data_IF_932941605466
#
_entry.id   IF_932941605466
#
_cell.length_a   1.000
_cell.length_b   1.000
_cell.length_c   1.000
_cell.angle_alpha   90.00
_cell.angle_beta   90.00
_cell.angle_gamma   90.00
#
_symmetry.space_group_name_H-M   'P 1'
#
loop_
_entity.id
_entity.type
_entity.pdbx_description
1 polymer ?
#
# COMPACT_ATOMS: atom_id res chain seq x y z
N UNK A 1 -6.23 0.29 -7.91
CA UNK A 1 -5.59 1.18 -6.77
C UNK A 1 -4.04 1.16 -8.10
N UNK A 2 -3.80 1.97 -7.36
CA UNK A 2 -2.19 2.92 -8.52
C UNK A 2 -1.05 2.53 -7.46
N UNK A 3 -0.01 2.04 -7.36
CA UNK A 3 0.88 2.33 -6.77
C UNK A 3 1.96 2.86 -7.82
N UNK A 4 2.53 3.68 -7.07
CA UNK A 4 3.90 4.48 -7.48
C UNK A 4 4.78 4.01 -7.26
N UNK A 5 6.19 4.40 -8.32
CA UNK A 5 7.23 3.56 -7.91
C UNK A 5 8.12 4.18 -6.44
N UNK A 6 7.51 4.68 -5.77
CA UNK A 6 7.61 4.91 -4.03
C UNK A 6 7.19 4.02 -3.63
N UNK A 7 6.19 3.61 -3.68
CA UNK A 7 5.62 2.18 -2.88
C UNK A 7 5.68 1.07 -2.90
N UNK A 8 6.24 1.26 -4.47
CA UNK A 8 6.80 -0.39 -4.33
C UNK A 8 7.67 -0.46 -4.42
N UNK A 9 9.31 0.05 -4.27
CA UNK A 9 9.98 0.80 -3.85
C UNK A 9 9.98 0.33 -2.12
N UNK A 10 9.25 0.84 -1.69
CA UNK A 10 9.19 0.49 -0.13
C UNK A 10 8.86 -0.65 0.29
N UNK A 11 8.05 -1.24 -0.34
CA UNK A 11 7.22 -2.51 -0.36
C UNK A 11 8.22 -3.56 -0.44
N UNK A 12 9.37 -3.80 -1.28
CA UNK A 12 10.44 -4.27 -1.51
C UNK A 12 11.46 -4.27 -0.57
N UNK A 13 11.78 -3.10 -0.13
CA UNK A 13 12.67 -2.44 0.95
C UNK A 13 11.98 -3.45 2.34
N UNK A 14 10.86 -3.16 2.08
CA UNK A 14 10.41 -4.18 3.74
C UNK A 14 10.10 -5.29 3.91
N UNK A 15 10.05 -5.77 2.71
CA UNK A 15 9.55 -7.53 2.12
C UNK A 15 10.04 -8.13 1.96
N UNK A 16 11.60 -7.57 1.40
CA UNK A 16 12.88 -8.37 1.72
C UNK A 16 13.49 -8.83 2.81
N UNK A 17 14.23 -9.70 3.01
CA UNK A 17 15.42 -10.13 4.11
C UNK A 17 16.26 -10.94 3.35
N UNK A 18 17.36 -10.67 3.49
CA UNK A 18 18.74 -11.51 3.00
C UNK A 18 18.53 -12.79 3.22
N UNK A 19 18.20 -13.54 4.23
CA UNK A 19 18.27 -14.91 4.22
C UNK A 19 16.64 -15.81 3.48
N UNK A 20 15.27 -15.16 3.35
CA UNK A 20 14.46 -15.39 3.09
C UNK A 20 13.72 -15.12 1.68
N UNK A 21 14.66 -13.81 1.17
CA UNK A 21 14.32 -13.31 -0.10
C UNK A 21 13.23 -12.45 0.06
N UNK A 22 11.90 -12.58 -0.80
CA UNK A 22 10.48 -11.82 -1.11
C UNK A 22 9.83 -12.68 -0.43
N UNK A 23 9.79 -13.53 0.85
CA UNK A 23 9.52 -15.01 1.01
C UNK A 23 8.27 -13.63 2.25
N UNK A 24 8.88 -12.76 2.96
CA UNK A 24 7.98 -11.97 3.81
C UNK A 24 7.23 -10.83 3.28
N UNK A 25 7.45 -10.45 1.83
CA UNK A 25 6.61 -9.26 0.97
C UNK A 25 4.99 -9.67 0.74
N UNK A 26 4.54 -10.84 1.35
CA UNK A 26 3.25 -11.14 1.32
C UNK A 26 2.47 -10.83 2.41
N UNK A 27 3.03 -10.95 3.63
CA UNK A 27 2.94 -10.00 4.85
C UNK A 27 3.09 -8.84 5.01
N UNK A 28 3.98 -8.25 4.58
CA UNK A 28 4.32 -6.63 4.02
C UNK A 28 2.80 -5.94 3.10
N UNK A 29 2.98 -6.63 2.27
CA UNK A 29 1.65 -6.10 1.12
C UNK A 29 0.48 -6.40 1.99
N UNK A 30 -0.03 -7.26 2.88
CA UNK A 30 -1.43 -7.84 3.67
C UNK A 30 -1.30 -6.73 4.73
N UNK A 31 -0.26 -6.52 5.76
CA UNK A 31 -0.59 -6.12 6.74
C UNK A 31 -0.30 -4.03 6.32
N UNK A 32 0.63 -3.51 5.71
CA UNK A 32 0.95 -1.87 5.26
C UNK A 32 -0.03 -1.59 4.25
N UNK A 33 -0.45 -2.59 3.57
CA UNK A 33 -1.27 -1.88 2.02
C UNK A 33 -3.06 -2.60 2.24
N UNK A 34 -3.25 -3.91 2.25
CA UNK A 34 -4.69 -4.50 2.17
C UNK A 34 -5.64 -3.78 3.37
N UNK A 35 -4.58 -4.45 4.25
CA UNK A 35 -5.40 -4.01 5.67
C UNK A 35 -5.55 -2.60 6.22
N UNK A 36 -5.17 -1.15 5.96
CA UNK A 36 -5.40 -0.04 5.83
C UNK A 36 -6.50 0.37 5.16
N UNK A 37 -5.89 -0.52 3.53
CA UNK A 37 -7.41 -0.27 2.46
C UNK A 37 -9.01 -0.46 3.13
N UNK A 38 -8.78 -1.56 3.40
CA UNK A 38 -9.53 -2.40 3.74
C UNK A 38 -10.70 -1.76 5.28
N UNK A 39 -9.75 -0.72 6.06
CA UNK A 39 -10.36 -0.16 7.33
C UNK A 39 -10.85 1.03 6.89
N UNK A 40 -10.11 1.97 5.56
CA UNK A 40 -10.94 2.93 5.08
C UNK A 40 -11.87 3.01 4.34
N UNK A 41 -11.83 1.99 3.39
CA UNK A 41 -13.34 1.52 2.97
C UNK A 41 -14.78 1.00 4.03
N UNK A 42 -13.96 0.64 5.28
CA UNK A 42 -15.71 0.12 6.09
C UNK A 42 -15.30 1.46 6.78
N UNK A 43 -14.85 2.27 6.88
CA UNK A 43 -14.80 3.52 7.64
C UNK A 43 -15.73 4.49 6.43
N UNK A 44 -15.89 4.35 5.18
CA UNK A 44 -16.98 5.37 4.30
C UNK A 44 -15.86 6.24 3.90
N UNK A 45 -14.51 5.71 4.10
CA UNK A 45 -13.31 7.08 3.67
C UNK A 45 -13.08 6.95 2.59
N UNK A 46 -13.15 5.81 1.72
CA UNK A 46 -13.04 5.26 -0.11
C UNK A 46 -13.82 4.46 -0.65
N UNK A 47 -14.67 5.53 -1.38
CA UNK A 47 -15.91 4.83 -2.27
C UNK A 47 -15.88 3.45 -3.09
N UNK A 48 -16.46 2.81 -3.36
CA UNK A 48 -16.58 2.09 -4.14
C UNK A 48 -16.20 2.09 -5.44
N UNK A 49 -15.84 1.38 -6.27
CA UNK A 49 -15.37 1.62 -7.76
C UNK A 49 -13.88 2.85 -7.57
N UNK A 50 -13.57 3.77 -6.71
CA UNK A 50 -12.65 4.69 -6.44
C UNK A 50 -11.32 3.93 -6.98
N UNK A 51 -10.38 4.74 -7.53
CA UNK A 51 -9.06 4.50 -8.02
C UNK A 51 -8.40 5.30 -6.22
N UNK A 52 -7.55 3.98 -5.89
CA UNK A 52 -6.97 4.07 -4.67
C UNK A 52 -5.39 4.70 -5.33
N UNK A 53 -4.67 5.70 -4.84
CA UNK A 53 -3.41 5.96 -5.35
C UNK A 53 -2.80 5.94 -3.68
N UNK A 54 -1.69 5.16 -3.85
CA UNK A 54 -0.89 4.98 -3.20
C UNK A 54 0.86 5.62 -3.38
N UNK A 55 1.11 6.10 -2.64
CA UNK A 55 3.09 6.45 -2.40
C UNK A 55 3.71 6.17 -1.11
N UNK A 56 4.82 6.31 -1.21
CA UNK A 56 5.45 6.30 0.16
C UNK A 56 5.82 7.20 0.42
N UNK A 57 5.61 8.20 2.01
CA UNK A 57 6.03 9.01 2.58
C UNK A 57 6.93 9.00 3.86
N UNK A 58 7.30 9.92 4.34
CA UNK A 58 8.29 9.57 5.63
C UNK A 58 8.08 8.30 6.37
N UNK A 59 6.69 8.22 6.91
CA UNK A 59 6.30 7.17 8.02
C UNK A 59 5.52 6.31 7.39
N UNK A 60 5.66 5.66 5.99
CA UNK A 60 5.21 4.49 5.67
C UNK A 60 4.39 4.93 4.46
N UNK A 61 3.60 4.01 4.08
CA UNK A 61 2.92 3.96 2.81
C UNK A 61 1.56 5.12 3.19
N UNK A 62 1.71 6.07 2.05
CA UNK A 62 0.16 6.86 2.13
C UNK A 62 -0.83 6.45 1.42
N UNK A 63 -2.19 6.51 1.96
CA UNK A 63 -3.24 5.84 0.81
C UNK A 63 -4.13 7.07 0.84
N UNK A 64 -4.31 7.35 -0.43
CA UNK A 64 -5.13 8.23 -0.74
C UNK A 64 -6.40 7.79 -1.74
N UNK A 65 -7.31 8.94 -2.11
CA UNK A 65 -7.74 8.91 -3.50
C UNK A 65 -7.09 9.27 -4.62
N UNK A 66 -7.02 8.44 -5.45
CA UNK A 66 -7.02 8.63 -6.89
C UNK A 66 -7.58 10.38 -7.50
N UNK A 67 -6.85 11.61 -7.87
CA UNK A 67 -7.43 12.92 -8.23
C UNK A 67 -7.35 11.46 -9.77
N UNK A 68 -8.46 11.46 -10.28
CA UNK A 68 -8.80 11.75 -11.62
C UNK A 68 -9.48 13.07 -12.08
N UNK A 69 -8.14 13.46 -13.05
CA UNK A 69 -8.87 14.43 -13.42
C UNK A 69 -9.49 14.68 -14.40
#
# INVERSE_FOLDING_TARGET
>A
LALDDTAAAWLADKGYDPVYGARPLKRVIQKDLVDPIARKLLAGEIEDGSVIAVSAGAEGLEIGKARVH
#
